data_IF_332085768431
#
_entry.id   IF_332085768431
#
_cell.length_a   1.000
_cell.length_b   1.000
_cell.length_c   1.000
_cell.angle_alpha   90.00
_cell.angle_beta   90.00
_cell.angle_gamma   90.00
#
_symmetry.space_group_name_H-M   'P 1'
#
loop_
_entity.id
_entity.type
_entity.pdbx_description
1 polymer ?
#
# COMPACT_ATOMS: atom_id res chain seq x y z
N UNK A 1 -1.20 18.96 -0.06
CA UNK A 1 -0.17 18.07 0.48
C UNK A 1 -0.71 16.76 0.00
N UNK A 2 0.19 15.91 -0.29
CA UNK A 2 -0.26 14.62 -1.00
C UNK A 2 -0.46 13.37 0.17
N UNK A 3 -1.26 13.41 0.99
CA UNK A 3 -0.93 12.63 2.39
C UNK A 3 -1.01 11.39 1.53
N UNK A 4 0.15 10.28 1.79
CA UNK A 4 -0.05 8.97 1.94
C UNK A 4 -0.09 8.27 3.02
N UNK A 5 -1.18 7.40 2.78
CA UNK A 5 -1.42 6.79 4.14
C UNK A 5 -0.74 5.39 4.22
N UNK A 6 0.17 5.61 5.69
CA UNK A 6 1.23 4.32 5.96
C UNK A 6 0.25 3.35 7.19
N UNK A 7 -1.04 3.74 7.05
CA UNK A 7 -1.72 2.49 7.87
C UNK A 7 -3.16 1.98 7.21
N UNK A 8 -3.31 0.81 7.01
CA UNK A 8 -4.42 0.21 6.62
C UNK A 8 -5.20 -0.65 7.55
N UNK A 9 -6.20 -1.03 7.34
CA UNK A 9 -7.55 -1.79 8.44
C UNK A 9 -8.21 -2.51 7.47
N UNK A 10 -7.52 -3.81 7.81
CA UNK A 10 -8.78 -4.77 7.21
C UNK A 10 -9.00 -5.56 8.43
N UNK A 11 -10.14 -6.43 8.34
CA UNK A 11 -11.00 -7.37 9.05
C UNK A 11 -10.61 -8.77 7.83
N UNK A 12 -10.25 -9.79 9.16
CA UNK A 12 -9.89 -10.60 9.21
C UNK A 12 -10.02 -12.13 9.79
N UNK A 13 -10.31 -13.04 9.86
CA UNK A 13 -10.32 -14.27 10.84
C UNK A 13 -9.05 -14.57 11.52
N UNK A 14 -9.65 -14.57 12.70
CA UNK A 14 -7.98 -14.74 13.93
C UNK A 14 -6.76 -15.50 13.32
N UNK A 15 -7.43 -16.41 12.61
CA UNK A 15 -6.67 -17.68 11.65
C UNK A 15 -5.50 -17.71 10.62
N UNK A 16 -5.89 -16.31 9.85
CA UNK A 16 -5.39 -15.68 9.17
C UNK A 16 -4.41 -14.10 9.14
N UNK A 17 -4.26 -14.39 10.70
CA UNK A 17 -3.45 -12.57 11.04
C UNK A 17 -2.45 -12.63 10.61
N UNK A 18 -1.76 -11.88 9.31
CA UNK A 18 -0.60 -12.03 9.36
C UNK A 18 0.83 -11.17 9.95
N UNK A 19 1.66 -11.73 10.02
CA UNK A 19 2.86 -11.19 11.05
C UNK A 19 3.12 -9.62 10.20
N UNK A 20 3.19 -9.72 8.69
CA UNK A 20 3.44 -8.51 7.81
C UNK A 20 3.02 -8.73 6.70
N UNK A 21 2.89 -7.66 6.09
CA UNK A 21 2.81 -7.33 4.38
C UNK A 21 3.45 -7.42 3.88
N UNK A 22 4.20 -8.07 2.60
CA UNK A 22 5.43 -7.52 2.12
C UNK A 22 4.49 -6.80 0.66
N UNK A 23 5.16 -5.53 0.07
CA UNK A 23 4.86 -4.83 -0.86
C UNK A 23 6.02 -5.10 -1.42
N UNK A 24 6.00 -5.31 -2.84
CA UNK A 24 7.02 -5.88 -3.76
C UNK A 24 6.79 -4.11 -4.64
N UNK A 25 7.73 -3.21 -4.63
CA UNK A 25 8.42 -1.99 -5.29
C UNK A 25 9.61 -2.35 -6.48
N UNK A 26 9.60 -3.45 -6.55
CA UNK A 26 10.91 -3.76 -7.73
C UNK A 26 10.27 -3.27 -9.26
N UNK A 27 9.32 -3.24 -9.51
CA UNK A 27 8.72 -3.34 -10.97
C UNK A 27 7.92 -1.74 -11.31
N UNK A 28 8.03 -0.71 -10.56
CA UNK A 28 7.62 0.69 -10.57
C UNK A 28 8.55 1.49 -11.02
N UNK A 29 7.89 2.25 -12.13
CA UNK A 29 8.63 3.45 -12.56
C UNK A 29 8.75 4.72 -11.92
N UNK A 30 9.50 5.52 -12.03
CA UNK A 30 9.31 7.10 -11.31
C UNK A 30 7.92 7.68 -12.17
N UNK A 31 7.26 8.31 -11.04
CA UNK A 31 5.99 8.73 -11.33
C UNK A 31 4.97 7.98 -10.94
N UNK A 32 5.02 6.51 -10.78
CA UNK A 32 4.04 5.61 -10.40
C UNK A 32 3.74 5.12 -8.77
N UNK A 33 2.49 4.81 -8.62
CA UNK A 33 1.90 4.63 -7.02
C UNK A 33 1.49 3.46 -6.88
N UNK A 34 1.46 2.74 -5.75
CA UNK A 34 0.97 2.19 -5.08
C UNK A 34 -0.19 2.20 -4.02
N UNK A 35 -0.95 1.56 -4.20
CA UNK A 35 -2.63 1.93 -3.55
C UNK A 35 -3.17 1.09 -3.05
N UNK A 36 -4.35 1.34 -1.94
CA UNK A 36 -4.64 0.14 -1.01
C UNK A 36 -4.90 -1.15 -1.70
N UNK A 37 -5.77 -0.67 -2.55
CA UNK A 37 -5.99 -1.89 -3.61
C UNK A 37 -5.46 -2.85 -4.52
N UNK A 38 -4.11 -2.42 -4.67
CA UNK A 38 -2.70 -2.96 -5.18
C UNK A 38 -2.30 -3.57 -4.56
N UNK A 39 -2.46 -3.80 -3.03
CA UNK A 39 -1.95 -4.28 -2.05
C UNK A 39 -2.15 -5.95 -2.24
N UNK A 40 -0.81 -6.81 -2.25
CA UNK A 40 -1.43 -8.49 -2.39
C UNK A 40 -1.69 -8.74 -1.12
N UNK A 41 -3.07 -9.09 -0.38
CA UNK A 41 -3.62 -9.52 0.86
C UNK A 41 -4.21 -11.19 0.25
N UNK A 42 -3.81 -12.06 1.54
CA UNK A 42 -4.95 -13.02 1.04
C UNK A 42 -6.60 -12.27 1.00
N UNK A 43 -7.44 -13.59 0.57
CA UNK A 43 -8.53 -13.26 0.00
C UNK A 43 -9.68 -12.84 1.38
N UNK A 44 -9.32 -13.66 2.45
CA UNK A 44 -10.08 -13.64 3.49
C UNK A 44 -9.88 -11.92 4.40
N UNK A 45 -8.58 -11.53 3.86
CA UNK A 45 -8.54 -10.16 4.29
C UNK A 45 -9.60 -8.88 3.52
N UNK A 46 -10.16 -8.22 4.22
CA UNK A 46 -11.34 -7.37 3.85
C UNK A 46 -10.92 -5.89 3.82
N UNK A 47 -10.29 -5.19 3.18
CA UNK A 47 -10.51 -3.82 3.48
C UNK A 47 -11.05 -3.36 3.93
N UNK A 48 -11.01 -2.22 5.15
CA UNK A 48 -12.05 -1.26 5.47
C UNK A 48 -12.16 0.15 5.47
N UNK A 49 -11.05 0.49 4.88
CA UNK A 49 -10.69 1.71 4.39
C UNK A 49 -12.26 2.00 3.17
N UNK A 50 -13.12 3.53 3.71
CA UNK A 50 -13.93 3.67 2.20
C UNK A 50 -12.56 4.39 1.39
N UNK A 51 -11.85 4.50 1.15
CA UNK A 51 -10.97 5.48 -0.12
C UNK A 51 -9.94 4.38 -0.47
N UNK A 52 -9.97 3.83 -1.15
CA UNK A 52 -8.98 2.30 -1.49
C UNK A 52 -8.33 3.01 -2.72
N UNK A 53 -8.56 3.77 -3.57
CA UNK A 53 -7.83 4.61 -4.24
C UNK A 53 -6.57 5.28 -3.62
N UNK A 54 -6.63 5.30 -2.32
CA UNK A 54 -5.67 6.47 -1.70
C UNK A 54 -4.16 5.35 -1.88
N UNK A 55 -3.15 6.73 -1.71
CA UNK A 55 -1.86 5.75 -2.34
C UNK A 55 -1.15 5.72 -1.02
N UNK A 56 -0.49 4.21 -0.96
CA UNK A 56 0.15 3.94 0.47
C UNK A 56 2.08 4.29 -0.20
N UNK A 57 1.85 4.35 -1.31
CA UNK A 57 3.62 3.93 -1.66
C UNK A 57 3.41 5.13 -2.86
N UNK A 58 4.51 6.39 -3.45
CA UNK A 58 4.60 7.07 -4.72
C UNK A 58 6.06 6.56 -5.03
N UNK A 59 6.81 6.91 -6.28
CA UNK A 59 8.03 6.62 -6.46
C UNK A 59 8.02 7.97 -7.84
N UNK A 60 9.40 8.66 -6.76
CA UNK A 60 9.47 10.31 -7.37
C UNK A 60 11.13 10.13 -7.24
N UNK A 61 11.40 11.36 -8.22
CA UNK A 61 12.53 11.65 -8.42
C UNK A 61 12.94 12.45 -7.19
N UNK A 62 14.32 12.17 -6.43
CA UNK A 62 14.84 13.05 -6.13
C UNK A 62 15.33 14.29 -6.51
N UNK A 63 15.71 15.44 -5.91
CA UNK A 63 16.39 16.47 -6.14
C UNK A 63 17.74 15.84 -5.98
N UNK A 64 18.55 15.89 -7.19
CA UNK A 64 19.76 15.50 -6.59
C UNK A 64 20.82 16.86 -5.70
N UNK A 65 21.71 15.79 -4.93
CA UNK A 65 22.34 16.18 -3.95
C UNK A 65 23.39 16.94 -4.71
N UNK A 66 23.49 18.08 -4.24
CA UNK A 66 24.38 19.49 -4.51
C UNK A 66 25.23 19.35 -3.32
#
# INVERSE_FOLDING_TARGET
RKKIRTSLVYLCPAEHIPPKIEVDLANLDIGDRVSMNDIPVHPSLRLLSKNETMPVCKILASKPVE
#
